data_IF_720457211658
#
_entry.id   IF_720457211658
#
_cell.length_a   1.000
_cell.length_b   1.000
_cell.length_c   1.000
_cell.angle_alpha   90.00
_cell.angle_beta   90.00
_cell.angle_gamma   90.00
#
_symmetry.space_group_name_H-M   'P 1'
#
loop_
_entity.id
_entity.type
_entity.pdbx_description
1 polymer ?
#
# COMPACT_ATOMS: atom_id res chain seq x y z
N UNK A 1 24.99 0.08 -26.90
CA UNK A 1 24.54 -0.52 -25.55
C UNK A 1 23.17 0.31 -25.56
N UNK A 2 22.31 0.06 -25.45
CA UNK A 2 20.74 0.95 -25.55
C UNK A 2 19.93 0.76 -24.78
N UNK A 3 20.11 0.20 -23.09
CA UNK A 3 20.23 0.21 -21.82
C UNK A 3 19.28 1.13 -21.85
N UNK A 4 17.81 1.77 -21.17
CA UNK A 4 18.41 3.21 -20.45
C UNK A 4 18.71 3.16 -19.01
N UNK A 5 19.10 4.45 -18.48
CA UNK A 5 19.62 4.15 -16.75
C UNK A 5 18.44 4.11 -15.77
N UNK A 6 18.61 2.93 -14.62
CA UNK A 6 17.61 3.01 -13.88
C UNK A 6 16.76 3.88 -13.08
N UNK A 7 17.43 5.24 -12.91
CA UNK A 7 16.35 5.89 -12.35
C UNK A 7 15.70 6.47 -13.02
N UNK A 8 15.22 6.23 -14.58
CA UNK A 8 14.28 6.82 -15.44
C UNK A 8 13.03 5.73 -14.71
N UNK A 9 13.13 5.03 -14.34
CA UNK A 9 12.08 3.86 -13.61
C UNK A 9 11.38 4.69 -12.82
N UNK A 10 12.16 5.81 -11.28
CA UNK A 10 10.99 6.62 -10.50
C UNK A 10 11.62 8.15 -10.61
N UNK A 11 12.16 8.41 -11.02
CA UNK A 11 12.37 10.11 -11.61
C UNK A 11 11.63 10.48 -12.56
N UNK A 12 10.81 11.83 -12.36
CA UNK A 12 10.20 12.23 -13.62
C UNK A 12 11.13 12.75 -14.47
N UNK A 13 10.85 13.05 -15.72
CA UNK A 13 11.73 13.97 -16.23
C UNK A 13 11.46 15.22 -16.68
N UNK A 14 11.85 16.31 -16.65
CA UNK A 14 11.71 17.93 -16.94
C UNK A 14 10.21 17.95 -17.55
N UNK A 15 9.05 18.33 -17.08
CA UNK A 15 8.32 18.76 -17.94
C UNK A 15 6.84 17.54 -17.78
N UNK A 16 7.41 16.13 -17.46
CA UNK A 16 6.52 15.09 -17.15
C UNK A 16 5.32 15.50 -15.96
N UNK A 17 4.29 15.27 -16.51
CA UNK A 17 3.07 15.37 -15.66
C UNK A 17 3.17 13.63 -14.57
N UNK A 18 3.02 13.83 -13.24
CA UNK A 18 3.35 12.72 -12.42
C UNK A 18 1.58 11.81 -12.88
N UNK A 19 0.61 12.64 -12.82
CA UNK A 19 -0.69 11.94 -13.17
C UNK A 19 -1.52 12.40 -14.54
N UNK A 20 -1.98 12.18 -15.15
CA UNK A 20 -2.80 12.43 -16.05
C UNK A 20 -4.26 11.95 -16.44
N UNK A 21 -5.49 12.66 -16.30
CA UNK A 21 -6.68 11.77 -16.09
C UNK A 21 -7.38 12.84 -17.40
N UNK A 22 -7.40 11.00 -17.82
CA UNK A 22 -8.37 11.20 -19.31
C UNK A 22 -9.61 10.31 -19.37
N UNK A 23 -10.94 11.38 -19.36
CA UNK A 23 -12.37 11.40 -19.18
C UNK A 23 -12.43 10.21 -20.29
N UNK A 24 -13.44 9.30 -19.94
CA UNK A 24 -14.10 8.30 -21.12
C UNK A 24 -15.60 8.83 -21.60
N UNK A 25 -15.03 8.97 -22.94
CA UNK A 25 -16.18 9.69 -23.81
C UNK A 25 -17.55 8.76 -24.06
N UNK A 26 -16.91 7.41 -24.11
CA UNK A 26 -17.61 6.72 -24.45
C UNK A 26 -18.71 5.57 -23.18
N UNK A 27 -18.20 5.87 -22.04
CA UNK A 27 -18.56 5.02 -20.79
C UNK A 27 -18.79 6.58 -19.97
N UNK A 28 -20.31 6.12 -19.17
CA UNK A 28 -20.67 7.50 -18.23
C UNK A 28 -19.61 7.61 -16.89
N UNK A 29 -19.79 8.32 -16.23
CA UNK A 29 -19.18 8.26 -14.96
C UNK A 29 -17.74 7.48 -15.36
N UNK A 30 -16.84 7.44 -15.90
CA UNK A 30 -15.78 6.99 -16.23
C UNK A 30 -14.19 7.67 -16.50
N UNK A 31 -13.70 7.38 -15.90
CA UNK A 31 -12.08 7.79 -16.20
C UNK A 31 -11.14 7.53 -16.46
N UNK A 32 -10.10 7.14 -17.06
CA UNK A 32 -8.34 6.23 -17.25
C UNK A 32 -7.36 7.18 -16.68
N UNK A 33 -7.12 7.10 -15.77
CA UNK A 33 -5.87 7.41 -14.74
C UNK A 33 -4.80 7.51 -15.54
N UNK A 34 -3.42 7.99 -15.86
CA UNK A 34 -2.36 7.10 -16.37
C UNK A 34 -1.14 8.00 -14.81
N UNK A 35 -1.07 6.87 -14.30
CA UNK A 35 0.43 7.14 -13.22
C UNK A 35 1.63 6.82 -14.00
N UNK A 36 2.18 7.75 -13.92
CA UNK A 36 4.04 8.09 -14.50
C UNK A 36 5.07 7.12 -13.49
N UNK A 37 5.59 7.15 -13.69
CA UNK A 37 7.23 6.38 -13.42
C UNK A 37 6.71 5.49 -11.73
N UNK A 38 5.54 4.70 -11.85
CA UNK A 38 5.14 4.05 -11.01
C UNK A 38 4.73 2.66 -11.40
N UNK A 39 4.41 1.40 -10.73
CA UNK A 39 4.46 0.14 -11.35
C UNK A 39 3.49 -0.61 -10.70
N UNK A 40 3.67 -1.86 -10.60
CA UNK A 40 2.57 -2.72 -10.10
C UNK A 40 1.88 -2.68 -8.65
N UNK A 41 3.22 -2.20 -7.83
CA UNK A 41 3.22 -1.84 -6.63
C UNK A 41 1.89 -1.16 -5.92
N UNK A 42 2.21 0.19 -6.64
CA UNK A 42 0.83 1.12 -6.77
C UNK A 42 -0.45 0.75 -7.10
N UNK A 43 0.05 0.36 -8.55
CA UNK A 43 -1.38 -0.07 -9.32
C UNK A 43 -1.85 -0.77 -8.43
N UNK A 44 -1.79 -2.00 -8.41
CA UNK A 44 -2.44 -3.01 -7.94
C UNK A 44 -3.42 -2.50 -6.37
N UNK A 45 -2.33 -2.06 -5.38
CA UNK A 45 -3.02 -1.83 -4.38
C UNK A 45 -3.84 -0.23 -4.33
N UNK A 46 -4.04 0.37 -5.33
CA UNK A 46 -5.33 1.26 -5.90
C UNK A 46 -6.12 0.56 -5.72
N UNK A 47 -5.71 -0.58 -6.99
CA UNK A 47 -6.96 -1.14 -7.60
C UNK A 47 -7.86 -2.22 -6.34
N UNK A 48 -6.91 -2.21 -5.77
CA UNK A 48 -7.72 -3.28 -4.44
C UNK A 48 -8.31 -2.68 -3.52
N UNK A 49 -8.26 -1.07 -2.99
CA UNK A 49 -8.99 -0.40 -2.27
C UNK A 49 -10.03 0.30 -3.20
N UNK A 50 -10.09 0.47 -4.21
CA UNK A 50 -11.30 1.04 -4.86
C UNK A 50 -12.49 -0.22 -5.24
N UNK A 51 -12.00 -1.09 -5.63
CA UNK A 51 -13.23 -2.16 -5.52
C UNK A 51 -13.73 -2.49 -3.63
N UNK A 52 -13.13 -2.19 -2.87
CA UNK A 52 -14.32 -2.13 -1.61
C UNK A 52 -15.03 -1.09 -1.60
N UNK A 53 -15.10 -0.30 -2.30
CA UNK A 53 -15.58 1.05 -2.54
C UNK A 53 -16.95 0.37 -2.98
N UNK A 54 -18.53 0.67 -2.54
CA UNK A 54 -19.59 0.20 -3.04
C UNK A 54 -20.14 1.22 -4.36
N UNK A 55 -19.70 2.56 -3.99
CA UNK A 55 -19.93 3.57 -4.96
C UNK A 55 -19.08 3.48 -6.52
N UNK A 56 -18.15 2.48 -6.67
CA UNK A 56 -17.56 2.18 -7.83
C UNK A 56 -17.72 0.73 -8.47
N UNK A 57 -17.98 1.12 -9.97
CA UNK A 57 -19.03 -0.13 -10.45
C UNK A 57 -17.34 -0.63 -11.18
N UNK A 58 -16.35 -0.42 -11.82
CA UNK A 58 -15.90 -1.04 -12.30
C UNK A 58 -14.35 -0.03 -11.56
N UNK A 59 -13.27 -1.06 -11.48
CA UNK A 59 -11.93 -0.86 -11.20
C UNK A 59 -10.57 -1.33 -12.39
N UNK A 60 -9.66 -1.12 -12.34
CA UNK A 60 -8.86 -2.34 -13.25
C UNK A 60 -7.74 -1.32 -13.41
N UNK A 61 -6.48 -2.23 -13.31
CA UNK A 61 -5.42 -1.51 -13.95
C UNK A 61 -4.63 -2.18 -14.40
N UNK A 62 -3.63 -1.84 -15.92
CA UNK A 62 -3.17 -2.60 -16.54
C UNK A 62 -1.58 -1.67 -16.97
N UNK A 63 -0.25 -2.29 -16.80
CA UNK A 63 0.46 -1.81 -17.38
C UNK A 63 0.87 -2.45 -19.23
N UNK A 64 0.99 -1.34 -19.67
CA UNK A 64 0.75 -1.23 -21.15
C UNK A 64 1.87 -1.86 -21.72
N UNK A 65 3.00 -1.76 -21.28
CA UNK A 65 4.18 -2.16 -21.79
C UNK A 65 5.48 -2.28 -20.55
N UNK A 66 6.20 -3.07 -20.20
CA UNK A 66 6.67 -3.36 -19.04
C UNK A 66 8.21 -2.74 -19.14
N UNK A 67 8.61 -2.05 -20.49
CA UNK A 67 9.61 -1.03 -20.69
C UNK A 67 9.38 0.31 -20.38
N UNK A 68 7.58 0.66 -20.32
CA UNK A 68 7.10 2.02 -19.75
C UNK A 68 7.09 1.84 -18.44
N UNK A 69 7.60 2.69 -17.60
CA UNK A 69 7.01 3.08 -16.38
C UNK A 69 6.34 3.60 -15.62
N UNK A 70 4.82 3.16 -16.44
CA UNK A 70 3.59 3.96 -16.27
C UNK A 70 2.93 2.91 -16.03
N UNK A 71 1.30 2.73 -15.03
CA UNK A 71 0.34 2.39 -15.50
C UNK A 71 -1.03 2.96 -15.50
N UNK A 72 -2.15 2.69 -16.12
CA UNK A 72 -3.22 2.69 -16.71
C UNK A 72 -4.16 2.16 -15.81
N UNK A 73 -5.12 2.96 -15.11
CA UNK A 73 -6.41 2.65 -13.87
C UNK A 73 -7.37 3.01 -14.45
N UNK A 74 -8.18 2.38 -15.04
CA UNK A 74 -9.34 2.74 -15.39
C UNK A 74 -10.32 3.03 -13.88
N UNK A 75 -11.37 3.73 -14.06
CA UNK A 75 -12.16 3.61 -12.67
C UNK A 75 -13.48 4.62 -13.63
N UNK A 76 -14.87 3.69 -12.94
CA UNK A 76 -15.92 3.96 -13.14
C UNK A 76 -17.23 3.73 -11.74
N UNK A 77 -17.73 4.90 -11.51
CA UNK A 77 -18.58 5.09 -10.85
C UNK A 77 -20.23 5.33 -10.67
N UNK A 78 -21.22 5.09 -9.69
CA UNK A 78 -22.35 4.83 -10.32
C UNK A 78 -22.85 6.43 -10.46
N UNK A 79 -21.91 7.59 -10.27
CA UNK A 79 -22.54 8.71 -10.60
C UNK A 79 -22.68 9.34 -9.67
N UNK A 80 -22.86 8.62 -7.92
CA UNK A 80 -22.50 9.53 -6.82
C UNK A 80 -21.07 10.27 -6.37
N UNK A 81 -20.29 9.72 -6.84
CA UNK A 81 -19.01 10.63 -6.71
C UNK A 81 -18.22 10.26 -8.24
N UNK A 82 -17.72 11.32 -7.88
CA UNK A 82 -16.63 11.47 -9.34
C UNK A 82 -15.51 10.39 -9.23
N UNK A 83 -14.97 9.81 -10.64
CA UNK A 83 -13.74 8.96 -10.46
C UNK A 83 -12.70 9.44 -9.91
N UNK A 84 -12.24 10.85 -9.64
CA UNK A 84 -11.37 11.36 -9.52
C UNK A 84 -11.34 11.57 -8.13
N UNK A 85 -12.50 11.85 -7.41
CA UNK A 85 -13.05 11.86 -5.66
C UNK A 85 -12.83 10.49 -5.11
N UNK A 86 -13.46 9.45 -6.14
CA UNK A 86 -13.40 8.08 -5.65
C UNK A 86 -11.66 7.75 -5.29
N UNK A 87 -10.76 7.72 -6.36
CA UNK A 87 -9.26 7.48 -6.15
C UNK A 87 -8.66 8.31 -4.74
N UNK A 88 -9.03 9.77 -4.87
CA UNK A 88 -8.78 11.03 -4.13
C UNK A 88 -9.16 9.64 -2.24
N UNK A 89 -10.29 9.67 -2.16
CA UNK A 89 -10.78 8.62 -1.13
C UNK A 89 -9.61 7.01 -1.00
N UNK A 90 -10.08 6.61 -1.84
CA UNK A 90 -9.11 5.64 -1.69
C UNK A 90 -7.47 5.71 -1.70
N UNK A 91 -6.97 6.91 -1.83
CA UNK A 91 -5.59 7.09 -1.32
C UNK A 91 -5.83 7.64 0.09
N UNK A 92 -6.91 8.18 0.67
CA UNK A 92 -7.01 8.80 1.81
C UNK A 92 -7.19 7.54 2.92
N UNK A 93 -7.91 6.06 2.36
CA UNK A 93 -8.04 5.21 3.20
C UNK A 93 -6.57 4.39 3.22
N UNK A 94 -5.83 4.26 2.13
CA UNK A 94 -4.44 3.34 2.18
C UNK A 94 -3.77 4.32 3.13
N UNK A 95 -3.81 5.27 3.26
CA UNK A 95 -2.67 5.90 4.26
C UNK A 95 -2.65 5.83 5.35
N UNK A 96 -4.59 5.80 5.55
CA UNK A 96 -4.78 5.42 6.87
C UNK A 96 -4.58 4.13 7.67
N UNK A 97 -4.89 3.36 6.59
CA UNK A 97 -4.60 1.85 6.70
C UNK A 97 -2.86 1.63 7.28
N UNK A 98 -2.12 2.11 6.43
CA UNK A 98 -0.75 2.29 6.54
C UNK A 98 -0.30 2.40 8.12
N UNK A 99 -0.57 4.01 8.45
CA UNK A 99 -0.67 4.28 9.32
C UNK A 99 -0.75 3.23 10.83
N UNK A 100 -2.42 3.02 11.23
CA UNK A 100 -2.57 1.99 11.92
C UNK A 100 -1.37 0.64 11.86
N UNK A 101 -0.80 0.00 10.30
CA UNK A 101 -0.35 -0.59 10.60
C UNK A 101 0.85 -0.56 11.31
N UNK A 102 1.69 0.85 10.56
CA UNK A 102 3.02 0.90 10.97
C UNK A 102 3.01 1.11 12.60
N UNK A 103 1.73 1.64 13.12
CA UNK A 103 1.29 1.63 14.77
C UNK A 103 1.18 0.48 15.77
N UNK A 104 0.83 -0.33 14.70
CA UNK A 104 0.44 -1.56 15.80
C UNK A 104 2.24 -2.58 15.54
N UNK A 105 2.53 -2.26 14.21
CA UNK A 105 3.80 -2.99 14.25
C UNK A 105 4.42 -2.57 15.16
N UNK A 106 4.62 -1.14 15.32
CA UNK A 106 5.83 -0.91 16.38
C UNK A 106 5.44 -1.02 17.80
N UNK A 107 4.70 -1.25 18.03
CA UNK A 107 3.95 -1.46 19.81
C UNK A 107 4.27 -2.82 19.70
N UNK A 108 4.14 -3.47 18.91
CA UNK A 108 4.71 -5.34 18.61
C UNK A 108 6.13 -5.12 19.17
N UNK A 109 6.90 -4.63 17.91
CA UNK A 109 7.91 -5.15 18.03
C UNK A 109 8.55 -4.01 19.12
N UNK A 110 8.43 -3.51 19.81
CA UNK A 110 8.67 -2.80 21.18
C UNK A 110 8.44 -3.75 22.29
N UNK A 111 7.29 -4.35 22.31
CA UNK A 111 6.83 -5.37 23.32
C UNK A 111 7.68 -6.60 23.02
N UNK A 112 8.72 -7.31 21.78
CA UNK A 112 9.35 -8.49 21.55
C UNK A 112 10.46 -8.41 21.66
N UNK A 113 11.34 -6.91 22.46
CA UNK A 113 12.25 -6.68 22.99
C UNK A 113 12.51 -7.92 24.62
N UNK A 114 11.14 -7.88 25.01
CA UNK A 114 11.20 -9.26 26.47
C UNK A 114 10.47 -10.53 25.87
N UNK A 115 11.20 -10.88 25.24
CA UNK A 115 11.23 -12.11 24.78
C UNK A 115 12.59 -13.24 24.41
N UNK A 116 13.74 -12.34 25.23
CA UNK A 116 14.88 -13.08 25.56
C UNK A 116 15.71 -12.73 26.48
N UNK A 117 15.52 -12.20 27.09
CA UNK A 117 16.49 -12.28 28.29
C UNK A 117 16.76 -13.60 29.10
N UNK A 118 17.55 -14.16 28.38
CA UNK A 118 18.14 -15.29 29.41
C UNK A 118 19.31 -14.50 30.63
N UNK A 119 18.47 -14.41 31.53
CA UNK A 119 19.64 -14.02 32.82
C UNK A 119 20.85 -14.92 33.12
N UNK A 120 21.78 -15.44 31.80
CA UNK A 120 22.88 -16.11 32.53
C UNK A 120 23.47 -15.30 33.55
N UNK A 121 23.82 -16.71 34.25
CA UNK A 121 24.83 -16.32 35.65
C UNK A 121 26.23 -16.09 35.05
N UNK A 122 26.79 -15.71 36.21
CA UNK A 122 28.22 -15.51 35.98
C UNK A 122 29.49 -16.62 35.24
N UNK A 123 29.03 -17.59 35.72
CA UNK A 123 29.27 -18.71 34.81
C UNK A 123 28.46 -19.11 33.19
N UNK A 124 27.64 -18.56 32.79
CA UNK A 124 27.22 -18.44 31.19
C UNK A 124 26.05 -19.76 31.37
N UNK A 125 25.52 -20.22 32.30
CA UNK A 125 24.21 -21.30 32.52
C UNK A 125 23.03 -19.95 32.78
N UNK A 126 22.00 -20.46 31.73
CA UNK A 126 20.90 -20.54 31.55
C UNK A 126 19.95 -20.73 32.73
N UNK A 127 19.52 -19.07 33.68
CA UNK A 127 19.05 -19.29 34.67
C UNK A 127 17.78 -19.42 34.61
N UNK A 128 16.93 -20.44 34.47
CA UNK A 128 15.44 -20.18 34.32
C UNK A 128 14.71 -19.25 35.64
N UNK A 129 13.50 -18.10 35.06
CA UNK A 129 13.28 -17.07 36.31
C UNK A 129 11.90 -17.22 36.35
N UNK A 130 11.48 -18.64 37.36
CA UNK A 130 10.52 -18.49 38.25
C UNK A 130 9.01 -19.47 37.64
N UNK A 131 9.00 -20.38 38.70
CA UNK A 131 7.62 -20.80 38.41
C UNK A 131 6.09 -20.67 38.18
N UNK A 132 6.16 -19.45 38.52
CA UNK A 132 4.74 -18.76 38.81
C UNK A 132 4.18 -18.01 38.11
N UNK A 133 4.39 -17.77 36.57
CA UNK A 133 3.66 -17.23 35.51
C UNK A 133 2.19 -17.19 35.40
N UNK A 134 1.49 -17.15 36.76
CA UNK A 134 0.27 -16.62 36.04
C UNK A 134 0.08 -15.38 35.32
N UNK A 135 -0.07 -15.14 34.31
CA UNK A 135 -0.07 -13.81 33.82
C UNK A 135 -0.56 -13.66 32.43
N UNK A 136 -1.60 -14.15 31.59
CA UNK A 136 -1.76 -13.55 30.53
C UNK A 136 -1.42 -14.46 29.18
N UNK A 137 -2.19 -15.22 28.62
CA UNK A 137 -2.06 -15.90 27.06
C UNK A 137 -2.64 -14.90 26.40
N UNK A 138 -2.13 -14.77 25.11
CA UNK A 138 -2.21 -14.05 23.77
C UNK A 138 -3.21 -13.74 23.31
N UNK A 139 -4.30 -14.97 23.90
CA UNK A 139 -5.51 -15.32 23.54
C UNK A 139 -6.70 -14.89 24.36
N UNK A 140 -6.11 -13.83 25.14
CA UNK A 140 -7.28 -13.00 25.96
C UNK A 140 -8.13 -11.65 24.82
N UNK A 141 -7.98 -11.82 23.89
CA UNK A 141 -8.80 -11.24 22.74
C UNK A 141 -10.08 -11.62 22.15
#
# INVERSE_FOLDING_TARGET
MNAPPRYELFVLEEGEKPVEVIEDTKIPNAATIKVVKQDHTLGNMLRAQLLQMPEVLFAGYKVPHPLQPYFLIKIQTDGSVTPSAALEQACTKLIGTLASLEQKFKREFSFGHVGGRIMEDAYGNAMNPNPWSEGRDYLDY
#
